data_IF_763266255873
#
_entry.id   IF_763266255873
#
_cell.length_a   1.000
_cell.length_b   1.000
_cell.length_c   1.000
_cell.angle_alpha   90.00
_cell.angle_beta   90.00
_cell.angle_gamma   90.00
#
_symmetry.space_group_name_H-M   'P 1'
#
loop_
_entity.id
_entity.type
_entity.pdbx_description
1 polymer ?
#
# COMPACT_ATOMS: atom_id res chain seq x y z
N UNK A 1 -8.76 -94.47 -11.23
CA UNK A 1 -9.65 -94.22 -11.80
C UNK A 1 -10.39 -92.97 -11.45
N UNK A 2 -10.28 -91.69 -12.88
CA UNK A 2 -10.20 -90.46 -12.43
C UNK A 2 -10.25 -89.75 -11.16
N UNK A 3 -9.26 -88.93 -11.21
CA UNK A 3 -8.68 -87.73 -12.49
C UNK A 3 -10.35 -86.56 -12.39
N UNK A 4 -10.42 -85.53 -11.45
CA UNK A 4 -11.39 -84.18 -12.25
C UNK A 4 -10.72 -83.17 -11.41
N UNK A 5 -9.59 -82.13 -12.39
CA UNK A 5 -9.69 -80.55 -12.20
C UNK A 5 -9.69 -79.68 -10.96
N UNK A 6 -8.62 -78.94 -11.16
CA UNK A 6 -9.11 -77.23 -10.81
C UNK A 6 -9.27 -76.46 -11.99
N UNK A 7 -9.75 -75.73 -11.85
CA UNK A 7 -10.49 -74.30 -13.35
C UNK A 7 -10.20 -73.31 -12.67
N UNK A 8 -9.07 -72.56 -13.98
CA UNK A 8 -9.46 -71.33 -14.66
C UNK A 8 -8.39 -69.93 -13.98
N UNK A 9 -7.71 -69.86 -14.06
CA UNK A 9 -7.19 -68.40 -13.32
C UNK A 9 -7.00 -67.95 -15.19
N UNK A 10 -7.76 -67.17 -16.12
CA UNK A 10 -7.48 -67.35 -17.03
C UNK A 10 -8.07 -65.49 -17.93
N UNK A 11 -9.14 -65.35 -16.70
CA UNK A 11 -9.76 -64.37 -17.35
C UNK A 11 -8.99 -62.63 -17.10
N UNK A 12 -7.80 -62.81 -16.31
CA UNK A 12 -7.97 -61.32 -15.95
C UNK A 12 -6.55 -60.82 -16.34
N UNK A 13 -5.79 -61.72 -17.30
CA UNK A 13 -4.72 -61.52 -18.23
C UNK A 13 -4.51 -61.02 -19.11
N UNK A 14 -5.87 -61.00 -20.33
CA UNK A 14 -6.46 -60.55 -20.88
C UNK A 14 -6.80 -58.90 -21.26
N UNK A 15 -7.35 -58.85 -20.59
CA UNK A 15 -8.13 -57.05 -20.33
C UNK A 15 -6.26 -55.99 -20.06
N UNK A 16 -5.27 -56.54 -19.32
CA UNK A 16 -4.12 -55.37 -19.07
C UNK A 16 -3.19 -55.89 -20.28
N UNK A 17 -3.52 -56.55 -21.09
CA UNK A 17 -2.52 -56.60 -21.92
C UNK A 17 -3.05 -55.36 -23.43
N UNK A 18 -4.35 -55.02 -23.54
CA UNK A 18 -4.74 -54.08 -24.30
C UNK A 18 -5.04 -52.87 -24.20
N UNK A 19 -4.90 -52.58 -22.62
CA UNK A 19 -4.67 -51.30 -21.83
C UNK A 19 -3.51 -50.66 -22.48
N UNK A 20 -2.12 -51.69 -21.75
CA UNK A 20 -1.22 -51.07 -22.33
C UNK A 20 -0.54 -50.42 -23.49
N UNK A 21 -1.50 -51.07 -24.84
CA UNK A 21 -0.99 -50.82 -25.85
C UNK A 21 -1.84 -49.42 -26.20
N UNK A 22 -2.52 -48.94 -25.68
CA UNK A 22 -3.74 -47.69 -25.37
C UNK A 22 -2.52 -46.53 -24.90
N UNK A 23 -2.22 -46.97 -23.77
CA UNK A 23 -1.47 -45.87 -23.22
C UNK A 23 -0.02 -45.04 -24.20
N UNK A 24 0.62 -46.25 -24.48
CA UNK A 24 1.48 -46.25 -25.20
C UNK A 24 1.51 -44.89 -26.14
N UNK A 25 0.34 -45.16 -27.27
CA UNK A 25 -0.18 -44.12 -28.44
C UNK A 25 -0.44 -42.77 -27.97
N UNK A 26 -0.93 -42.94 -26.95
CA UNK A 26 -1.65 -41.62 -26.12
C UNK A 26 -0.50 -40.56 -26.13
N UNK A 27 0.42 -41.30 -25.08
CA UNK A 27 1.48 -40.38 -25.16
C UNK A 27 2.70 -39.89 -26.26
N UNK A 28 2.64 -40.58 -27.15
CA UNK A 28 3.29 -40.29 -28.63
C UNK A 28 2.29 -39.18 -29.49
N UNK A 29 1.30 -39.56 -29.12
CA UNK A 29 0.38 -37.73 -29.77
C UNK A 29 0.24 -36.34 -28.59
N UNK A 30 0.47 -36.70 -27.62
CA UNK A 30 0.55 -35.64 -26.92
C UNK A 30 1.90 -34.93 -27.08
N UNK A 31 3.08 -35.78 -27.34
CA UNK A 31 4.23 -34.86 -27.33
C UNK A 31 4.58 -34.31 -28.83
N UNK A 32 3.89 -35.08 -29.76
CA UNK A 32 3.87 -34.10 -31.07
C UNK A 32 2.76 -32.80 -31.16
N UNK A 33 1.32 -32.40 -30.57
CA UNK A 33 0.59 -31.56 -30.39
C UNK A 33 1.45 -30.59 -29.21
N UNK A 34 2.09 -30.73 -28.25
CA UNK A 34 2.63 -29.81 -27.57
C UNK A 34 4.14 -29.21 -28.21
N UNK A 35 4.13 -29.66 -29.18
CA UNK A 35 5.79 -28.81 -30.36
C UNK A 35 4.98 -28.00 -31.21
N UNK A 36 3.91 -28.08 -31.84
CA UNK A 36 2.60 -27.21 -32.77
C UNK A 36 2.49 -25.88 -31.71
N UNK A 37 1.89 -26.47 -30.99
CA UNK A 37 1.20 -25.46 -29.80
C UNK A 37 1.92 -24.45 -29.57
N UNK A 38 3.51 -24.86 -28.99
CA UNK A 38 4.69 -24.05 -28.59
C UNK A 38 5.11 -22.98 -29.74
N UNK A 39 4.70 -23.49 -31.07
CA UNK A 39 5.53 -22.48 -31.83
C UNK A 39 4.21 -21.42 -32.70
N UNK A 40 2.82 -21.73 -32.63
CA UNK A 40 2.05 -21.09 -32.53
C UNK A 40 1.30 -20.08 -31.42
N UNK A 41 1.80 -20.45 -30.46
CA UNK A 41 1.36 -19.16 -29.28
C UNK A 41 3.02 -18.27 -29.37
N UNK A 42 4.34 -18.35 -30.05
CA UNK A 42 5.17 -17.74 -30.20
C UNK A 42 4.65 -16.84 -31.33
N UNK A 43 4.41 -17.32 -32.53
CA UNK A 43 4.04 -16.58 -33.57
C UNK A 43 2.83 -15.56 -33.22
N UNK A 44 1.74 -16.15 -32.31
CA UNK A 44 0.71 -14.76 -31.52
C UNK A 44 1.01 -13.79 -31.05
N UNK A 45 2.40 -14.29 -30.13
CA UNK A 45 2.71 -12.93 -29.46
C UNK A 45 4.02 -11.98 -29.94
N UNK A 46 4.24 -12.82 -30.91
CA UNK A 46 5.09 -11.59 -31.99
C UNK A 46 3.96 -10.80 -33.20
N UNK A 47 3.04 -11.37 -33.10
CA UNK A 47 2.15 -10.77 -33.90
C UNK A 47 1.39 -9.93 -33.18
N UNK A 48 0.84 -10.24 -32.08
CA UNK A 48 0.36 -9.22 -30.83
C UNK A 48 1.17 -8.26 -30.50
N UNK A 49 2.45 -8.21 -30.06
CA UNK A 49 3.70 -7.24 -29.46
C UNK A 49 3.79 -6.61 -30.98
N UNK A 50 4.22 -6.93 -32.15
CA UNK A 50 4.03 -6.17 -33.52
C UNK A 50 3.05 -5.13 -33.24
N UNK A 51 1.85 -5.38 -33.90
CA UNK A 51 1.00 -4.55 -33.58
C UNK A 51 0.09 -3.97 -32.44
N UNK A 52 0.36 -4.31 -31.06
CA UNK A 52 1.03 -3.24 -30.25
C UNK A 52 1.76 -2.19 -30.01
N UNK A 53 2.44 -2.76 -30.65
CA UNK A 53 3.96 -1.75 -31.11
C UNK A 53 3.59 -0.61 -31.92
N UNK A 54 3.08 -0.72 -32.74
CA UNK A 54 2.22 -0.22 -34.07
C UNK A 54 1.30 0.99 -33.71
N UNK A 55 0.44 0.10 -32.33
CA UNK A 55 -0.98 1.47 -31.74
C UNK A 55 0.05 1.79 -31.12
N UNK A 56 0.82 1.86 -29.98
CA UNK A 56 2.21 2.41 -29.22
C UNK A 56 2.47 3.60 -29.94
N UNK A 57 3.27 3.02 -30.97
CA UNK A 57 3.92 4.63 -31.99
C UNK A 57 3.43 5.25 -32.20
N UNK A 58 1.73 5.17 -33.10
CA UNK A 58 1.14 5.67 -33.53
C UNK A 58 0.39 6.90 -32.70
N UNK A 59 -0.14 6.39 -31.49
CA UNK A 59 -0.78 7.06 -30.65
C UNK A 59 0.16 8.83 -30.20
N UNK A 60 1.24 8.13 -30.09
CA UNK A 60 2.46 9.85 -29.88
C UNK A 60 3.04 10.35 -31.03
N UNK A 61 2.69 9.96 -32.42
CA UNK A 61 2.82 10.39 -33.49
C UNK A 61 1.48 11.36 -33.87
N UNK A 62 0.42 10.65 -33.82
CA UNK A 62 -0.53 11.50 -33.62
C UNK A 62 -0.88 12.66 -33.35
N UNK A 63 -0.65 12.80 -32.14
CA UNK A 63 -1.05 13.99 -31.22
C UNK A 63 0.33 15.47 -31.93
N UNK A 64 1.37 14.95 -32.48
CA UNK A 64 2.25 16.10 -32.84
C UNK A 64 1.73 16.28 -34.56
N UNK A 65 0.59 15.46 -34.99
CA UNK A 65 0.36 16.01 -36.32
C UNK A 65 -1.14 16.62 -36.15
N UNK A 66 -1.82 16.61 -34.84
CA UNK A 66 -3.07 17.44 -35.18
C UNK A 66 -3.02 18.65 -34.37
N UNK A 67 -1.80 19.27 -33.97
CA UNK A 67 -1.32 20.76 -33.51
C UNK A 67 -1.08 21.65 -35.04
N UNK A 68 -2.73 21.69 -35.73
CA UNK A 68 -2.89 22.88 -36.42
C UNK A 68 -2.80 23.81 -35.62
N UNK A 69 -1.57 24.98 -35.55
CA UNK A 69 -2.21 26.23 -35.03
C UNK A 69 -3.38 27.10 -35.46
N UNK A 70 -4.34 26.93 -34.72
CA UNK A 70 -6.15 27.13 -34.65
C UNK A 70 -5.90 29.21 -35.54
N UNK A 71 -5.52 29.38 -36.13
CA UNK A 71 -6.07 30.85 -36.64
C UNK A 71 -7.08 31.29 -36.53
N UNK A 72 -7.58 31.99 -36.13
CA UNK A 72 -8.98 32.97 -36.10
C UNK A 72 -8.53 33.82 -37.30
N UNK A 73 -9.31 33.88 -38.38
CA UNK A 73 -9.40 34.60 -39.28
C UNK A 73 -10.20 35.86 -39.42
N UNK A 74 -10.45 36.89 -39.18
CA UNK A 74 -11.42 37.94 -39.43
C UNK A 74 -11.43 38.41 -40.22
N UNK A 75 -12.85 39.22 -41.11
CA UNK A 75 -12.72 39.67 -41.92
C UNK A 75 -14.29 40.80 -41.83
N UNK A 76 -14.23 41.97 -41.76
CA UNK A 76 -15.18 43.32 -41.79
C UNK A 76 -15.70 43.74 -43.09
N UNK A 77 -17.42 43.41 -43.35
CA UNK A 77 -17.63 43.95 -44.54
C UNK A 77 -18.50 45.25 -44.27
N UNK A 78 -18.43 46.24 -44.68
CA UNK A 78 -19.03 47.45 -45.10
C UNK A 78 -19.73 47.59 -46.26
N UNK A 79 -21.46 48.12 -46.08
CA UNK A 79 -22.11 48.02 -47.51
C UNK A 79 -22.83 49.36 -47.07
N UNK A 80 -22.87 50.70 -48.10
CA UNK A 80 -23.66 51.51 -47.60
C UNK A 80 -24.68 51.80 -48.65
N UNK A 81 -25.05 52.83 -48.07
CA UNK A 81 -26.33 53.60 -48.67
C UNK A 81 -26.55 54.70 -48.75
N UNK A 82 -26.14 55.41 -50.50
CA UNK A 82 -26.33 56.55 -50.12
C UNK A 82 -27.55 57.42 -49.65
N UNK A 83 -27.87 58.84 -49.75
CA UNK A 83 -29.26 59.61 -49.42
C UNK A 83 -30.04 59.07 -50.66
N UNK A 84 -29.70 58.54 -51.83
CA UNK A 84 -30.71 58.15 -52.95
C UNK A 84 -31.26 57.07 -52.81
N UNK A 85 -30.83 55.94 -52.07
CA UNK A 85 -30.98 54.63 -51.93
C UNK A 85 -30.15 53.77 -52.86
N UNK A 86 -29.05 53.81 -53.20
CA UNK A 86 -28.22 53.71 -54.18
C UNK A 86 -27.08 52.89 -52.98
N UNK A 87 -26.66 51.50 -52.94
CA UNK A 87 -26.19 51.04 -52.58
C UNK A 87 -25.00 50.80 -52.79
N UNK A 88 -23.96 51.24 -52.08
CA UNK A 88 -22.50 50.44 -52.91
C UNK A 88 -21.63 49.79 -51.64
N UNK A 89 -21.08 48.54 -52.64
CA UNK A 89 -20.43 48.17 -51.58
C UNK A 89 -19.99 46.29 -52.00
N UNK A 90 -19.88 45.15 -51.54
CA UNK A 90 -19.18 45.38 -50.32
C UNK A 90 -17.83 46.10 -50.24
N UNK A 91 -17.16 46.91 -49.45
CA UNK A 91 -15.90 47.14 -48.96
C UNK A 91 -15.43 45.73 -48.27
N UNK A 92 -14.64 44.83 -48.36
CA UNK A 92 -14.10 43.92 -47.33
C UNK A 92 -12.91 44.59 -47.26
N UNK A 93 -12.94 44.35 -45.78
CA UNK A 93 -11.17 44.77 -44.87
C UNK A 93 -10.20 43.76 -45.58
N UNK A 94 -8.93 44.35 -44.85
CA UNK A 94 -7.78 42.95 -45.33
C UNK A 94 -8.34 41.52 -44.24
N UNK A 95 -7.52 40.62 -44.50
CA UNK A 95 -7.66 39.49 -43.81
C UNK A 95 -7.07 40.05 -42.33
N UNK A 96 -7.50 39.67 -40.97
CA UNK A 96 -6.51 40.03 -40.00
C UNK A 96 -6.09 38.35 -39.58
N UNK A 97 -5.04 37.56 -40.09
CA UNK A 97 -5.05 36.36 -39.22
C UNK A 97 -4.31 36.21 -37.65
N UNK A 98 -4.96 36.00 -36.67
CA UNK A 98 -4.36 35.85 -35.58
C UNK A 98 -4.50 34.38 -35.45
N UNK A 99 -2.46 33.75 -34.88
CA UNK A 99 -2.53 32.84 -34.36
C UNK A 99 -2.80 32.24 -32.89
N UNK A 100 -3.40 31.54 -32.18
CA UNK A 100 -3.66 31.12 -31.31
C UNK A 100 -2.72 30.28 -30.54
N UNK A 101 -1.40 30.32 -30.29
CA UNK A 101 -0.49 29.66 -29.17
C UNK A 101 -1.06 28.91 -27.75
N UNK A 102 -0.81 27.45 -28.07
CA UNK A 102 -1.84 27.28 -27.06
C UNK A 102 -1.16 27.56 -25.94
N UNK A 103 -1.43 28.35 -25.14
CA UNK A 103 -0.74 28.60 -23.66
C UNK A 103 -0.67 27.70 -22.75
N UNK A 104 1.31 28.03 -22.28
CA UNK A 104 1.66 26.34 -21.75
C UNK A 104 2.86 26.98 -21.29
N UNK A 105 2.95 26.68 -20.16
CA UNK A 105 3.89 26.79 -19.13
C UNK A 105 5.39 26.15 -19.35
N UNK A 106 6.45 26.77 -18.69
CA UNK A 106 8.02 26.11 -19.44
C UNK A 106 8.38 24.43 -19.20
N UNK A 107 7.25 23.83 -18.86
CA UNK A 107 7.69 22.55 -19.08
C UNK A 107 6.87 21.95 -20.09
N UNK A 108 5.83 22.65 -20.80
CA UNK A 108 4.55 22.23 -21.79
C UNK A 108 3.43 21.79 -20.98
N UNK A 109 3.10 22.30 -19.94
CA UNK A 109 1.72 21.78 -19.06
C UNK A 109 0.76 23.35 -19.83
N UNK A 110 -0.47 22.53 -19.99
CA UNK A 110 -1.42 23.52 -20.24
C UNK A 110 -1.94 24.38 -19.44
N UNK A 111 -2.11 25.79 -19.79
CA UNK A 111 -2.85 26.62 -18.16
C UNK A 111 -4.20 26.39 -18.03
N UNK A 112 -4.51 26.02 -16.84
CA UNK A 112 -5.22 25.70 -15.47
C UNK A 112 -4.95 24.51 -15.36
N UNK A 113 -3.73 22.81 -15.33
CA UNK A 113 -3.71 22.03 -15.36
C UNK A 113 -2.54 21.66 -14.40
N UNK A 114 -2.50 20.40 -14.10
CA UNK A 114 -1.20 19.82 -13.20
C UNK A 114 0.04 19.24 -14.34
N UNK A 115 1.19 19.86 -13.86
CA UNK A 115 2.09 18.92 -14.32
C UNK A 115 2.34 17.53 -14.14
N UNK A 116 3.23 17.18 -14.61
CA UNK A 116 3.44 15.80 -14.92
C UNK A 116 4.43 16.00 -13.09
N UNK A 117 5.01 16.57 -12.99
CA UNK A 117 5.90 17.03 -11.63
C UNK A 117 4.99 17.72 -10.89
N UNK A 118 4.47 16.41 -9.89
CA UNK A 118 3.85 16.75 -8.74
C UNK A 118 4.66 17.53 -7.42
N UNK A 119 4.28 18.97 -6.83
CA UNK A 119 2.98 19.44 -7.01
C UNK A 119 2.18 20.55 -7.98
N UNK A 120 2.94 20.64 -8.93
CA UNK A 120 3.07 21.87 -9.82
C UNK A 120 1.55 21.81 -10.47
N UNK A 121 1.10 23.23 -10.70
CA UNK A 121 0.14 23.50 -11.69
C UNK A 121 0.68 24.84 -12.50
N UNK A 122 0.38 24.58 -13.03
CA UNK A 122 0.07 25.93 -14.60
C UNK A 122 -0.85 26.72 -14.56
N UNK A 123 -0.64 28.35 -13.74
CA UNK A 123 -1.06 29.05 -13.25
C UNK A 123 -0.33 30.62 -14.35
N UNK A 124 -1.44 30.72 -15.32
CA UNK A 124 -1.04 32.48 -16.12
C UNK A 124 0.20 32.10 -16.83
N UNK A 125 0.84 30.74 -16.87
CA UNK A 125 2.08 30.35 -17.95
C UNK A 125 3.20 30.34 -16.35
N UNK A 126 2.95 30.34 -15.21
CA UNK A 126 4.42 29.95 -14.08
C UNK A 126 3.46 28.57 -13.34
N UNK A 127 4.31 27.88 -13.64
CA UNK A 127 4.56 26.60 -12.26
C UNK A 127 4.55 27.00 -10.82
N UNK A 128 3.20 27.06 -10.14
CA UNK A 128 3.32 26.69 -8.62
C UNK A 128 2.99 25.96 -8.02
N UNK A 129 3.35 25.59 -6.79
CA UNK A 129 2.82 24.30 -5.77
C UNK A 129 1.68 24.78 -5.72
N UNK A 130 0.84 23.83 -6.18
CA UNK A 130 -0.25 23.48 -5.72
C UNK A 130 -0.85 21.73 -5.78
N UNK A 131 -0.90 21.35 -4.77
CA UNK A 131 -1.30 20.14 -4.21
C UNK A 131 -2.63 19.67 -4.04
N UNK A 132 -3.08 20.62 -3.65
CA UNK A 132 -4.38 20.47 -3.16
C UNK A 132 -5.54 20.16 -4.45
N UNK A 133 -5.17 21.04 -5.46
CA UNK A 133 -5.46 20.61 -6.94
C UNK A 133 -4.80 19.54 -7.95
N UNK A 134 -3.08 19.31 -7.99
CA UNK A 134 -2.41 18.12 -7.97
C UNK A 134 -2.13 17.04 -7.54
N UNK A 135 -1.95 17.64 -6.63
CA UNK A 135 -1.87 15.87 -5.45
C UNK A 135 -0.47 15.90 -5.07
N UNK A 136 0.27 14.79 -4.46
CA UNK A 136 1.61 14.66 -4.36
C UNK A 136 2.09 13.52 -4.93
N UNK A 137 2.85 13.25 -4.51
CA UNK A 137 3.87 11.72 -4.75
C UNK A 137 2.85 10.77 -3.47
N UNK A 138 3.32 9.55 -4.05
CA UNK A 138 2.57 8.08 -2.98
C UNK A 138 3.43 8.44 -1.50
N UNK A 139 4.44 9.29 -1.68
CA UNK A 139 5.04 9.01 -0.25
C UNK A 139 5.21 10.42 0.07
N UNK A 140 4.28 11.40 -0.07
CA UNK A 140 4.08 12.40 0.58
C UNK A 140 2.84 13.33 0.72
N UNK A 141 2.82 14.22 1.82
CA UNK A 141 1.36 15.11 1.75
C UNK A 141 1.37 16.07 2.01
N UNK A 142 0.25 16.42 0.86
CA UNK A 142 -0.11 17.93 0.94
C UNK A 142 0.17 19.33 1.84
N UNK A 143 0.89 20.50 1.79
CA UNK A 143 0.78 21.32 3.07
C UNK A 143 0.06 22.60 2.60
N UNK A 144 -0.62 22.98 3.86
CA UNK A 144 -1.07 24.57 3.72
C UNK A 144 -1.15 25.44 2.61
N UNK A 145 0.67 25.61 2.67
CA UNK A 145 1.17 26.13 0.81
C UNK A 145 1.11 26.02 -0.33
N UNK A 146 0.39 24.69 -0.43
CA UNK A 146 0.56 24.35 -2.11
C UNK A 146 1.49 23.06 -1.95
N UNK A 147 2.66 23.03 -1.07
CA UNK A 147 3.88 21.92 -1.31
C UNK A 147 3.53 21.42 -0.96
N UNK A 148 4.55 19.78 -1.35
CA UNK A 148 4.24 18.84 -0.91
C UNK A 148 5.88 18.44 0.03
N UNK A 149 5.22 17.91 1.47
CA UNK A 149 6.82 17.51 2.28
C UNK A 149 6.54 16.00 2.11
N UNK A 150 7.15 15.06 1.94
CA UNK A 150 7.98 13.86 2.24
C UNK A 150 7.77 13.06 3.18
N UNK A 151 6.55 12.15 3.25
CA UNK A 151 6.93 11.47 4.75
C UNK A 151 7.73 10.30 4.43
N UNK A 152 8.05 9.67 5.92
CA UNK A 152 8.93 8.58 5.77
C UNK A 152 8.25 8.06 7.14
N UNK A 153 8.40 6.48 6.78
CA UNK A 153 8.21 5.33 7.84
C UNK A 153 8.17 6.08 8.87
N UNK A 154 7.11 6.11 9.88
CA UNK A 154 7.16 6.32 11.45
C UNK A 154 8.20 5.12 12.04
N UNK A 155 9.11 5.46 12.77
CA UNK A 155 10.56 4.78 13.40
C UNK A 155 9.94 5.00 15.44
N UNK A 156 9.47 4.17 15.89
CA UNK A 156 9.21 3.33 16.91
C UNK A 156 10.09 3.03 17.62
N UNK A 157 10.91 3.21 18.59
CA UNK A 157 11.70 2.73 19.58
C UNK A 157 10.75 2.36 20.82
N UNK A 158 10.67 1.34 21.14
CA UNK A 158 9.74 0.64 22.21
C UNK A 158 10.96 -0.43 23.04
N UNK A 159 10.66 0.01 24.59
CA UNK A 159 11.68 -1.42 25.37
C UNK A 159 10.63 -1.89 26.27
N UNK A 160 10.90 -3.06 26.21
CA UNK A 160 9.71 -4.25 27.11
C UNK A 160 10.16 -4.53 28.30
N UNK A 161 9.79 -4.19 29.86
CA UNK A 161 10.55 -4.98 30.71
C UNK A 161 10.27 -6.06 30.70
N UNK A 162 11.53 -6.66 31.50
CA UNK A 162 11.99 -8.14 31.04
C UNK A 162 12.09 -9.05 30.24
N UNK A 163 12.13 -8.56 29.14
CA UNK A 163 12.20 -8.96 27.46
C UNK A 163 13.51 -8.68 26.79
N UNK A 164 14.06 -9.36 26.09
CA UNK A 164 15.17 -9.07 24.81
C UNK A 164 14.40 -8.97 23.76
N UNK A 165 13.80 -9.95 23.24
CA UNK A 165 12.95 -10.15 21.75
C UNK A 165 10.84 -10.13 22.20
N UNK A 166 10.86 -9.29 20.97
CA UNK A 166 9.29 -9.16 21.10
C UNK A 166 9.21 -9.63 19.91
N UNK A 167 8.26 -10.71 19.88
CA UNK A 167 7.68 -11.54 18.58
C UNK A 167 6.21 -10.94 18.39
N UNK A 168 5.57 -10.67 19.41
CA UNK A 168 4.17 -10.64 19.32
C UNK A 168 3.57 -9.11 18.65
N UNK A 169 2.32 -9.33 18.03
CA UNK A 169 1.53 -8.50 17.24
C UNK A 169 1.29 -6.65 18.28
N UNK A 170 1.99 -5.94 18.12
CA UNK A 170 1.08 -4.38 19.22
C UNK A 170 0.37 -3.55 17.93
N UNK A 171 -0.68 -3.26 18.48
CA UNK A 171 -1.31 -1.71 17.92
C UNK A 171 -1.14 -0.50 18.29
N UNK A 172 -0.80 0.45 17.27
CA UNK A 172 -0.25 1.62 17.02
C UNK A 172 -1.54 2.39 16.52
N UNK A 173 -1.48 3.30 17.62
CA UNK A 173 -2.48 4.51 17.70
C UNK A 173 -2.27 5.62 17.14
N UNK A 174 -2.48 6.57 16.34
CA UNK A 174 -2.63 8.04 16.27
C UNK A 174 -3.87 8.50 16.72
N UNK A 175 -4.07 9.55 17.82
CA UNK A 175 -5.21 9.74 19.14
C UNK A 175 -5.49 11.35 18.63
N UNK A 176 -6.70 12.00 18.41
CA UNK A 176 -6.62 13.26 18.39
C UNK A 176 -6.04 14.29 19.94
N UNK A 177 -5.44 14.81 19.97
CA UNK A 177 -4.79 15.38 21.44
C UNK A 177 -5.42 16.10 22.14
N UNK A 178 -5.20 15.30 23.58
CA UNK A 178 -5.98 14.98 24.63
C UNK A 178 -7.05 14.70 24.77
N UNK A 179 -7.25 13.10 24.27
CA UNK A 179 -8.53 12.50 23.70
C UNK A 179 -8.05 11.20 23.08
N UNK A 180 -8.94 10.01 23.58
CA UNK A 180 -9.01 8.65 22.84
C UNK A 180 -9.80 8.67 21.58
N UNK A 181 -9.75 9.54 20.78
CA UNK A 181 -10.30 9.35 19.28
C UNK A 181 -9.71 8.95 18.55
N UNK A 182 -9.61 7.92 17.47
CA UNK A 182 -8.93 7.16 16.98
C UNK A 182 -8.97 7.72 15.33
N UNK A 183 -7.65 8.33 15.01
CA UNK A 183 -7.47 8.98 13.36
C UNK A 183 -6.91 7.94 12.67
N UNK A 184 -6.05 7.30 13.34
CA UNK A 184 -5.00 6.24 12.93
C UNK A 184 -4.92 4.94 13.65
N UNK A 185 -4.97 3.96 13.00
CA UNK A 185 -4.64 2.80 13.50
C UNK A 185 -3.47 1.69 12.50
N UNK A 186 -2.70 1.70 13.06
CA UNK A 186 -2.04 -0.14 12.31
C UNK A 186 -1.18 -1.19 13.30
N UNK A 187 -0.62 -2.00 12.97
CA UNK A 187 -0.57 -3.02 13.82
C UNK A 187 0.99 -3.53 12.87
N UNK A 188 1.92 -3.89 13.69
CA UNK A 188 3.33 -4.28 13.57
C UNK A 188 3.88 -5.44 14.60
N UNK A 189 4.44 -6.45 14.43
CA UNK A 189 5.32 -7.42 14.98
C UNK A 189 6.64 -6.92 15.50
N UNK A 190 6.44 -6.52 17.06
CA UNK A 190 8.30 -6.30 17.52
C UNK A 190 9.38 -7.13 16.66
N UNK A 191 10.27 -6.17 16.35
CA UNK A 191 11.59 -7.09 16.57
C UNK A 191 12.25 -7.43 17.42
N UNK A 192 13.63 -8.27 16.89
CA UNK A 192 14.56 -8.70 17.94
C UNK A 192 15.18 -7.91 18.92
N UNK A 193 15.49 -6.60 18.79
CA UNK A 193 16.15 -5.57 19.58
C UNK A 193 15.42 -4.58 19.96
N UNK A 194 13.90 -4.65 20.55
CA UNK A 194 13.64 -3.74 20.72
C UNK A 194 12.70 -2.79 20.34
N UNK A 195 13.41 -2.74 18.94
CA UNK A 195 13.16 -1.38 17.82
C UNK A 195 11.82 -2.02 16.86
N UNK A 196 11.05 -1.14 16.58
CA UNK A 196 9.95 -1.41 15.87
C UNK A 196 10.12 -0.23 14.88
N UNK A 197 10.02 -0.52 13.42
CA UNK A 197 10.07 0.11 12.54
C UNK A 197 8.27 -0.04 11.60
N UNK A 198 7.44 1.10 12.13
CA UNK A 198 6.23 1.10 11.46
C UNK A 198 5.89 1.63 10.30
N UNK A 199 6.12 0.96 8.58
CA UNK A 199 6.03 1.24 7.73
C UNK A 199 4.38 1.90 7.60
N UNK A 200 3.99 3.49 7.64
CA UNK A 200 2.74 3.53 7.68
C UNK A 200 2.12 4.48 5.99
N UNK A 201 3.14 3.36 5.19
CA UNK A 201 2.99 3.30 3.74
C UNK A 201 1.56 3.43 3.21
N UNK A 202 0.50 3.03 3.57
CA UNK A 202 -0.50 2.34 3.17
C UNK A 202 -1.97 4.05 3.05
N UNK A 203 -1.91 4.39 4.17
CA UNK A 203 -3.43 5.42 4.20
C UNK A 203 -2.45 6.72 5.20
N UNK A 204 -2.33 8.05 5.00
CA UNK A 204 -1.88 8.99 4.97
C UNK A 204 -2.42 9.58 6.45
N UNK A 205 -1.86 9.68 7.36
CA UNK A 205 -2.14 10.04 8.45
C UNK A 205 -2.13 11.71 8.48
N UNK A 206 -2.95 12.77 8.32
CA UNK A 206 -2.60 13.74 7.57
C UNK A 206 -1.32 14.36 8.72
N UNK A 207 -1.26 16.04 7.90
CA UNK A 207 -0.32 16.56 8.82
C UNK A 207 -1.28 17.52 10.13
N UNK A 208 -0.34 16.88 10.83
CA UNK A 208 -1.00 17.30 11.98
C UNK A 208 -0.57 17.55 13.77
N UNK A 209 -0.97 17.52 14.58
CA UNK A 209 -0.80 17.31 15.67
C UNK A 209 -1.64 16.29 16.30
N UNK A 210 -0.72 15.17 17.15
CA UNK A 210 -1.35 13.73 17.60
C UNK A 210 -0.59 13.05 18.90
N UNK A 211 -1.85 12.57 19.47
CA UNK A 211 -1.34 12.05 20.34
C UNK A 211 -0.82 10.17 20.22
N UNK A 212 0.16 9.25 20.57
CA UNK A 212 0.50 8.51 19.79
C UNK A 212 0.35 7.14 21.01
N UNK A 213 -0.50 6.51 20.64
CA UNK A 213 -0.52 5.58 22.03
C UNK A 213 -0.07 4.49 21.49
N UNK A 214 0.14 3.38 21.69
CA UNK A 214 0.76 1.94 21.93
C UNK A 214 0.25 0.84 22.68
N UNK A 215 -0.51 0.07 22.18
CA UNK A 215 -1.02 -1.31 23.18
C UNK A 215 -0.46 -2.65 22.49
N UNK A 216 -0.30 -3.46 23.80
CA UNK A 216 1.03 -4.61 23.05
C UNK A 216 0.36 -5.24 24.41
N UNK A 217 0.13 -6.66 24.38
CA UNK A 217 -0.01 -7.88 24.74
C UNK A 217 0.53 -8.15 25.87
N UNK A 218 0.02 -8.11 27.51
CA UNK A 218 1.00 -8.17 28.42
C UNK A 218 1.52 -7.38 29.34
N UNK A 219 1.29 -5.83 28.44
CA UNK A 219 1.97 -4.99 28.79
C UNK A 219 1.18 -3.86 29.18
N UNK A 220 1.67 -2.73 29.85
CA UNK A 220 0.69 -2.12 30.28
C UNK A 220 0.60 -0.78 28.93
N UNK A 221 -0.43 -0.01 28.72
CA UNK A 221 -0.45 0.46 27.24
C UNK A 221 0.45 1.76 27.17
N UNK A 222 0.82 2.51 26.85
CA UNK A 222 1.62 3.68 26.44
C UNK A 222 1.73 4.54 25.55
N UNK A 223 1.33 6.53 26.31
CA UNK A 223 0.69 7.49 24.94
C UNK A 223 1.95 8.73 24.97
N UNK A 224 2.83 9.27 24.00
CA UNK A 224 2.92 10.21 24.16
C UNK A 224 2.65 10.94 23.64
N UNK A 225 2.41 12.16 24.03
CA UNK A 225 1.14 13.23 23.18
C UNK A 225 2.18 14.58 22.85
N UNK A 226 1.05 15.44 22.08
CA UNK A 226 1.28 16.40 21.62
C UNK A 226 2.28 16.33 20.43
N UNK A 227 2.50 15.31 19.79
CA UNK A 227 3.90 15.23 18.92
C UNK A 227 3.07 16.05 16.97
N UNK A 228 4.15 16.33 16.97
CA UNK A 228 3.71 16.65 14.94
C UNK A 228 4.14 15.88 14.09
N UNK A 229 3.31 15.80 13.07
CA UNK A 229 3.25 14.73 12.07
C UNK A 229 3.14 15.23 10.71
N UNK A 230 4.09 15.06 9.66
CA UNK A 230 5.45 14.35 9.71
C UNK A 230 5.95 14.82 10.64
N UNK A 231 6.94 14.25 11.70
CA UNK A 231 8.12 14.42 12.06
C UNK A 231 9.33 13.78 11.62
N UNK A 232 10.41 14.67 11.63
CA UNK A 232 11.57 13.95 10.89
C UNK A 232 12.36 13.01 11.41
N UNK A 233 12.06 12.63 12.90
CA UNK A 233 12.11 11.39 13.57
C UNK A 233 12.13 10.69 14.33
N UNK A 234 12.22 9.44 14.61
CA UNK A 234 12.24 8.62 15.70
C UNK A 234 11.42 8.81 16.91
N UNK A 235 10.27 8.32 17.17
CA UNK A 235 9.66 8.37 18.30
C UNK A 235 9.89 7.22 19.57
N UNK A 236 10.26 7.68 20.54
CA UNK A 236 11.01 6.57 21.81
C UNK A 236 9.90 7.03 22.90
N UNK A 237 9.39 5.97 23.32
CA UNK A 237 8.69 5.51 23.99
C UNK A 237 9.40 4.85 25.21
N UNK A 238 10.13 4.43 25.65
CA UNK A 238 10.96 3.66 26.42
C UNK A 238 10.03 2.83 26.97
N UNK A 239 10.48 2.25 27.55
CA UNK A 239 9.95 0.87 28.93
C UNK A 239 8.46 0.77 29.03
N UNK A 240 8.30 -0.36 28.57
CA UNK A 240 6.75 -0.66 28.92
C UNK A 240 6.59 -2.02 29.90
N UNK A 241 5.90 -1.61 30.98
CA UNK A 241 5.70 -2.38 31.81
C UNK A 241 5.22 -3.20 32.09
N UNK A 242 5.92 -4.44 31.85
CA UNK A 242 5.17 -5.76 32.49
C UNK A 242 4.13 -6.36 33.64
N UNK A 243 2.96 -7.23 33.07
CA UNK A 243 2.46 -7.44 34.23
C UNK A 243 0.62 -7.20 33.76
N UNK A 244 0.25 -6.99 32.94
CA UNK A 244 -1.16 -7.05 32.59
C UNK A 244 -1.42 -7.86 31.78
N UNK A 245 -1.33 -9.07 32.46
CA UNK A 245 -1.79 -10.63 31.70
C UNK A 245 -3.21 -10.32 31.26
N UNK A 246 -3.63 -10.23 32.03
CA UNK A 246 -5.78 -9.68 31.46
C UNK A 246 -5.60 -8.41 30.46
N UNK A 247 -5.32 -8.22 28.65
CA UNK A 247 -4.89 -7.31 28.77
C UNK A 247 -6.72 -6.02 28.26
N UNK A 248 -7.59 -6.03 29.42
CA UNK A 248 -9.19 -6.05 29.07
C UNK A 248 -9.30 -4.78 30.03
N UNK A 249 -8.39 -3.98 30.89
CA UNK A 249 -8.25 -2.94 31.83
C UNK A 249 -7.26 -2.59 31.86
N UNK A 250 -6.38 -2.45 31.49
CA UNK A 250 -5.08 -2.41 30.81
C UNK A 250 -3.88 -1.25 32.91
N UNK A 251 -4.27 -2.54 33.69
CA UNK A 251 -4.11 -1.84 34.73
C UNK A 251 -3.68 -3.75 35.68
N UNK A 252 -2.76 -3.86 36.17
CA UNK A 252 -1.50 -4.99 36.71
C UNK A 252 -2.07 -5.13 38.46
N UNK A 253 -2.88 -5.64 38.51
CA UNK A 253 -3.77 -6.28 39.73
C UNK A 253 -4.28 -7.63 39.91
N UNK A 254 -5.16 -8.17 41.26
CA UNK A 254 -5.19 -9.36 41.03
C UNK A 254 -5.33 -9.95 40.26
N UNK A 255 -6.46 -9.87 39.45
CA UNK A 255 -6.68 -10.68 37.74
C UNK A 255 -5.87 -10.78 37.50
N UNK A 256 -4.38 -9.89 37.20
CA UNK A 256 -3.31 -10.56 36.29
C UNK A 256 -2.76 -11.68 37.23
N UNK A 257 -2.79 -11.39 38.29
CA UNK A 257 -1.89 -12.37 39.41
C UNK A 257 -2.63 -13.62 39.35
N UNK A 258 -3.99 -13.88 39.32
CA UNK A 258 -4.38 -14.94 38.88
C UNK A 258 -5.01 -15.82 37.74
N UNK A 259 -3.80 -14.80 36.96
CA UNK A 259 -3.38 -15.75 35.32
C UNK A 259 -1.93 -16.29 35.74
N UNK A 260 -1.17 -15.61 36.68
CA UNK A 260 0.01 -15.88 36.73
C UNK A 260 0.53 -17.07 37.39
N UNK A 261 -0.29 -17.04 38.59
CA UNK A 261 -0.46 -17.99 39.68
C UNK A 261 -0.88 -19.72 39.11
N UNK A 262 -1.97 -19.80 38.29
CA UNK A 262 -2.11 -20.51 37.88
C UNK A 262 -1.57 -21.47 37.02
N UNK A 263 -0.27 -20.71 36.47
CA UNK A 263 0.56 -21.04 35.65
C UNK A 263 2.11 -21.48 36.49
N UNK A 264 2.08 -21.04 37.69
CA UNK A 264 3.31 -21.42 38.68
C UNK A 264 3.65 -22.49 38.15
N UNK A 265 5.61 -22.16 38.54
CA UNK A 265 6.36 -23.42 38.11
C UNK A 265 5.79 -23.97 36.49
N UNK A 266 5.47 -23.47 35.71
CA UNK A 266 5.02 -24.15 34.40
C UNK A 266 6.38 -23.76 33.46
N UNK A 267 6.93 -25.05 32.59
CA UNK A 267 7.60 -24.78 31.78
C UNK A 267 7.54 -24.50 30.43
N UNK A 268 7.75 -23.18 29.70
CA UNK A 268 7.08 -22.88 28.58
C UNK A 268 7.19 -23.61 27.07
N UNK A 269 7.95 -24.54 27.64
CA UNK A 269 7.88 -25.87 26.31
C UNK A 269 6.73 -26.45 26.44
N UNK A 270 6.01 -26.43 27.58
CA UNK A 270 5.02 -27.33 27.89
C UNK A 270 3.15 -27.10 27.61
N UNK A 271 3.05 -25.67 27.83
CA UNK A 271 2.27 -24.90 27.45
C UNK A 271 2.18 -24.07 26.32
N UNK A 272 3.24 -23.22 25.86
CA UNK A 272 3.30 -22.32 24.96
C UNK A 272 3.01 -21.07 25.28
N UNK A 273 3.51 -20.93 26.47
CA UNK A 273 2.84 -19.75 27.11
C UNK A 273 3.80 -18.71 27.21
N UNK A 274 4.08 -17.73 26.62
CA UNK A 274 5.46 -16.91 26.08
C UNK A 274 4.59 -15.81 27.12
N UNK A 275 3.87 -15.51 27.41
CA UNK A 275 3.03 -13.79 27.88
C UNK A 275 2.98 -14.46 29.35
N UNK A 276 3.58 -15.32 30.28
CA UNK A 276 3.29 -15.61 31.58
C UNK A 276 4.51 -15.76 32.29
N UNK A 277 5.60 -15.95 31.46
CA UNK A 277 6.98 -16.19 31.73
C UNK A 277 7.75 -14.54 30.85
N UNK A 278 7.78 -13.79 31.99
CA UNK A 278 8.27 -12.19 31.66
C UNK A 278 9.44 -12.35 31.49
N UNK A 279 10.76 -12.89 31.81
CA UNK A 279 11.85 -12.60 31.39
C UNK A 279 12.42 -13.35 30.39
N UNK A 280 11.31 -15.13 30.01
CA UNK A 280 12.19 -15.55 28.86
C UNK A 280 12.96 -16.41 29.42
N UNK A 281 12.93 -16.93 30.63
CA UNK A 281 13.83 -17.64 30.98
C UNK A 281 13.55 -19.42 31.17
N UNK A 282 12.06 -19.36 30.45
CA UNK A 282 11.41 -20.47 30.32
C UNK A 282 10.64 -21.33 31.79
N UNK A 283 10.82 -20.09 32.60
CA UNK A 283 9.88 -20.96 33.82
C UNK A 283 9.08 -19.80 34.51
N UNK A 284 8.14 -19.80 34.68
CA UNK A 284 7.24 -19.22 35.73
C UNK A 284 7.80 -18.94 36.84
N UNK A 285 8.07 -18.58 37.54
CA UNK A 285 8.42 -18.68 39.21
C UNK A 285 8.39 -17.06 39.85
N UNK A 286 9.01 -17.30 40.90
CA UNK A 286 9.18 -15.79 41.92
C UNK A 286 10.62 -14.42 40.69
N UNK A 287 10.69 -14.45 39.64
CA UNK A 287 11.38 -13.79 38.82
C UNK A 287 10.39 -12.95 38.24
N UNK A 288 9.42 -13.78 37.24
CA UNK A 288 8.72 -13.30 36.94
C UNK A 288 7.32 -12.44 37.76
N UNK A 289 7.43 -13.03 38.46
CA UNK A 289 6.10 -12.33 39.83
C UNK A 289 7.09 -10.64 40.29
N UNK A 290 8.32 -10.99 40.10
CA UNK A 290 8.87 -9.91 40.83
C UNK A 290 8.55 -8.22 39.81
N UNK A 291 8.40 -8.93 38.31
CA UNK A 291 8.34 -7.68 37.47
C UNK A 291 6.61 -7.10 37.86
N UNK A 292 6.09 -8.32 37.69
CA UNK A 292 4.64 -7.95 37.99
C UNK A 292 4.53 -6.92 39.21
N UNK A 293 4.78 -7.81 40.47
CA UNK A 293 4.96 -6.92 41.70
C UNK A 293 5.46 -5.74 41.83
N UNK A 294 6.81 -5.27 41.14
CA UNK A 294 7.06 -3.71 41.01
C UNK A 294 6.51 -2.72 40.12
N UNK A 295 5.52 -3.66 39.23
CA UNK A 295 4.42 -2.34 38.50
C UNK A 295 2.76 -2.84 38.91
N UNK A 296 3.00 -3.25 40.31
CA UNK A 296 1.48 -3.46 40.64
C UNK A 296 0.59 -2.25 41.52
N UNK A 297 -0.46 -2.32 40.74
CA UNK A 297 -1.63 -1.43 40.80
C UNK A 297 -1.09 0.18 39.84
N UNK A 298 -0.51 -0.13 39.21
CA UNK A 298 -0.36 0.30 37.43
C UNK A 298 -1.35 0.43 36.46
N UNK A 299 -1.47 1.64 36.16
CA UNK A 299 -2.41 1.63 35.10
C UNK A 299 -1.56 1.88 33.62
N UNK A 300 -2.03 1.86 32.93
CA UNK A 300 -1.65 2.72 30.79
C UNK A 300 -2.11 4.02 30.94
N UNK A 301 -1.70 4.15 29.80
CA UNK A 301 -1.70 5.32 29.72
C UNK A 301 -3.47 5.65 28.91
#
# INVERSE_FOLDING_TARGET
>A
MSEITPKSKNGKKIYRSSLARLNNKFIIMSRMRIRTWKAMMIVFFIIGFAAALILAVSQDWFSKILSQEQQITNTAQVVYEDIEGNKYGPVISNEVVTTITPQTCTDGTQYNQCSNTKPQYCQGGVLINNCGQCGCLTTAACQPDGSCIKIEPIKLQVEFEGKTTFTSTLSFYALTPDTDNIIFQDQSTGGADGKLEIETTANTLPVGIYDFKIVTPYYLSKKIKNIAWPSATEIVFGDFLAGNLQDEDDEINSLDWAIMSQNWGAKYLDNNRLDVDMNQDGIVNTIDWSFMNKNWGSKGD
#
